data_IF_595316342010
#
_entry.id   IF_595316342010
#
_cell.length_a   1.000
_cell.length_b   1.000
_cell.length_c   1.000
_cell.angle_alpha   90.00
_cell.angle_beta   90.00
_cell.angle_gamma   90.00
#
_symmetry.space_group_name_H-M   'P 1'
#
loop_
_entity.id
_entity.type
_entity.pdbx_description
1 polymer ?
#
# COMPACT_ATOMS: atom_id res chain seq x y z
N UNK A 1 -0.39 21.84 -19.15
CA UNK A 1 -1.28 20.72 -17.87
C UNK A 1 0.43 20.31 -16.93
N UNK A 2 0.71 20.89 -16.40
CA UNK A 2 1.85 20.82 -15.19
C UNK A 2 1.68 18.90 -14.98
N UNK A 3 0.62 18.79 -14.57
CA UNK A 3 0.54 17.11 -13.93
C UNK A 3 1.42 16.24 -14.64
N UNK A 4 0.72 16.46 -15.98
CA UNK A 4 1.21 15.19 -17.56
C UNK A 4 2.79 15.40 -17.13
N UNK A 5 3.41 16.84 -17.40
CA UNK A 5 4.26 17.17 -17.74
C UNK A 5 5.23 16.87 -16.49
N UNK A 6 5.11 16.79 -15.59
CA UNK A 6 5.75 16.33 -13.96
C UNK A 6 6.24 15.05 -13.89
N UNK A 7 4.45 14.22 -14.44
CA UNK A 7 4.59 12.70 -14.02
C UNK A 7 5.54 12.14 -15.45
N UNK A 8 5.57 12.64 -16.92
CA UNK A 8 6.29 12.63 -17.99
C UNK A 8 7.51 12.60 -17.87
N UNK A 9 8.36 13.29 -17.32
CA UNK A 9 9.22 13.44 -16.40
C UNK A 9 9.79 12.48 -15.43
N UNK A 10 9.04 11.98 -14.41
CA UNK A 10 9.53 10.99 -13.50
C UNK A 10 9.22 9.45 -14.24
N UNK A 11 8.42 9.71 -15.54
CA UNK A 11 8.42 8.07 -16.27
C UNK A 11 9.48 7.89 -16.88
N UNK A 12 9.89 9.13 -17.48
CA UNK A 12 11.23 9.01 -18.11
C UNK A 12 12.50 8.36 -17.10
N UNK A 13 12.70 9.03 -15.98
CA UNK A 13 13.45 9.27 -14.86
C UNK A 13 13.55 7.27 -14.86
N UNK A 14 12.23 6.50 -14.13
CA UNK A 14 11.79 5.33 -13.94
C UNK A 14 12.06 4.03 -15.31
N UNK A 15 11.82 4.91 -16.75
CA UNK A 15 12.36 3.74 -17.88
C UNK A 15 14.08 3.41 -17.66
N UNK A 16 14.24 4.90 -17.31
CA UNK A 16 16.08 4.45 -17.87
C UNK A 16 16.20 3.29 -16.37
N UNK A 17 16.18 3.64 -15.09
CA UNK A 17 16.39 2.87 -13.87
C UNK A 17 15.76 1.47 -13.81
N UNK A 18 14.30 1.10 -14.75
CA UNK A 18 14.33 0.18 -14.36
C UNK A 18 14.74 -0.74 -16.06
N UNK A 19 15.04 -0.03 -16.83
CA UNK A 19 16.29 -1.12 -17.50
C UNK A 19 17.51 -0.92 -17.34
N UNK A 20 17.47 -0.39 -15.97
CA UNK A 20 19.00 -0.99 -15.45
C UNK A 20 19.07 -1.78 -14.00
N UNK A 21 17.80 -2.33 -13.92
CA UNK A 21 17.18 -3.06 -13.00
C UNK A 21 17.00 -2.74 -11.85
N UNK A 22 16.96 -1.31 -11.71
CA UNK A 22 16.56 -0.28 -10.55
C UNK A 22 14.88 -0.33 -10.22
N UNK A 23 14.22 -0.73 -9.04
CA UNK A 23 12.89 -0.33 -8.47
C UNK A 23 13.40 0.49 -7.57
N UNK A 24 12.51 1.51 -7.34
CA UNK A 24 12.62 2.81 -7.16
C UNK A 24 11.91 2.30 -5.36
N UNK A 25 10.80 1.85 -5.60
CA UNK A 25 9.83 1.80 -4.25
C UNK A 25 9.75 2.10 -3.30
N UNK A 26 9.59 3.81 -3.95
CA UNK A 26 8.96 4.51 -2.74
C UNK A 26 9.01 6.19 -3.27
N UNK A 27 7.49 5.97 -4.88
CA UNK A 27 7.81 7.17 -5.14
C UNK A 27 6.73 7.52 -4.62
N UNK A 28 6.61 9.11 -4.42
CA UNK A 28 5.39 10.14 -3.67
C UNK A 28 6.35 11.43 -3.92
N UNK A 29 5.31 12.65 -3.67
CA UNK A 29 5.75 13.81 -4.02
C UNK A 29 7.05 14.35 -3.67
N UNK A 30 7.25 13.89 -2.42
CA UNK A 30 8.27 13.82 -1.23
C UNK A 30 9.86 14.16 -1.86
N UNK A 31 9.92 12.77 -3.12
CA UNK A 31 11.17 12.24 -3.65
C UNK A 31 10.93 12.55 -5.07
N UNK A 32 10.30 13.58 -5.20
CA UNK A 32 10.17 14.10 -6.66
C UNK A 32 10.79 15.61 -6.76
N UNK A 33 11.87 16.28 -7.47
CA UNK A 33 12.67 17.39 -7.37
C UNK A 33 11.91 18.27 -8.60
N UNK A 34 11.40 19.03 -8.76
CA UNK A 34 11.30 20.32 -9.91
C UNK A 34 12.23 21.08 -9.85
N UNK A 35 13.47 21.16 -10.75
CA UNK A 35 14.66 21.97 -10.56
C UNK A 35 14.07 23.63 -11.32
N UNK A 36 14.92 24.51 -11.07
CA UNK A 36 15.05 25.71 -11.31
C UNK A 36 14.92 25.91 -12.94
N UNK A 37 15.57 25.31 -13.68
CA UNK A 37 15.42 25.13 -14.95
C UNK A 37 14.54 24.00 -15.57
N UNK A 38 13.12 23.80 -14.85
CA UNK A 38 12.00 23.16 -15.20
C UNK A 38 12.40 21.40 -15.45
N UNK A 39 13.30 20.95 -14.82
CA UNK A 39 13.52 19.23 -14.62
C UNK A 39 12.78 18.77 -13.98
N UNK A 40 12.91 17.39 -14.04
CA UNK A 40 12.58 16.44 -13.08
C UNK A 40 13.21 15.64 -12.55
N UNK A 41 13.28 15.67 -11.40
CA UNK A 41 14.33 14.58 -10.54
C UNK A 41 13.81 14.05 -9.98
N UNK A 42 14.00 12.84 -9.87
CA UNK A 42 13.33 11.33 -8.97
C UNK A 42 15.23 11.22 -7.88
N UNK A 43 14.41 11.19 -6.93
CA UNK A 43 15.45 10.80 -5.50
C UNK A 43 15.18 10.20 -4.79
N UNK A 44 15.95 9.79 -3.87
CA UNK A 44 15.69 8.97 -2.45
C UNK A 44 14.93 7.24 -2.89
N UNK A 45 16.31 7.25 -4.13
CA UNK A 45 15.67 5.29 -4.62
C UNK A 45 16.01 4.70 -2.98
N UNK A 46 14.42 3.30 -2.99
CA UNK A 46 14.61 2.75 -1.93
C UNK A 46 15.43 1.83 -1.41
N UNK A 47 17.36 2.11 -1.74
CA UNK A 47 18.08 0.85 -1.70
C UNK A 47 17.88 0.27 0.00
N UNK A 48 17.50 1.07 0.64
CA UNK A 48 17.39 0.57 2.23
C UNK A 48 16.27 -0.45 2.47
N UNK A 49 14.85 -0.13 1.72
CA UNK A 49 13.71 -1.15 2.25
C UNK A 49 14.30 -2.40 1.44
N UNK A 50 15.13 -2.68 0.49
CA UNK A 50 15.37 -4.28 0.09
C UNK A 50 16.49 -4.96 1.07
N UNK A 51 16.81 -4.43 1.89
CA UNK A 51 17.41 -4.70 3.30
C UNK A 51 16.54 -5.28 4.52
N UNK A 52 15.22 -4.39 4.64
CA UNK A 52 14.38 -4.33 5.46
C UNK A 52 13.21 -4.98 5.50
N UNK A 53 12.81 -5.59 4.54
CA UNK A 53 11.28 -6.37 4.20
C UNK A 53 11.29 -7.50 5.27
N UNK A 54 11.85 -7.85 5.94
CA UNK A 54 11.38 -8.78 7.19
C UNK A 54 11.14 -7.26 8.64
N UNK A 55 10.12 -7.63 8.75
CA UNK A 55 9.71 -6.69 10.14
C UNK A 55 9.80 -5.28 10.26
N UNK A 56 9.33 -4.21 9.50
CA UNK A 56 9.02 -3.24 9.70
C UNK A 56 7.63 -2.65 10.55
N UNK A 57 8.11 -2.97 12.00
CA UNK A 57 6.71 -2.32 13.39
C UNK A 57 6.02 -1.29 12.12
N UNK A 58 4.86 -0.97 11.82
CA UNK A 58 4.78 0.22 11.75
C UNK A 58 4.10 0.74 12.70
N UNK A 59 5.07 1.65 13.64
CA UNK A 59 4.96 2.58 14.31
C UNK A 59 4.18 3.77 14.26
N UNK A 60 3.10 4.34 14.61
CA UNK A 60 2.14 5.12 14.09
C UNK A 60 2.69 6.64 14.15
N UNK A 61 3.42 6.62 13.26
CA UNK A 61 3.30 8.36 13.13
C UNK A 61 2.66 9.06 12.06
N UNK A 62 2.86 10.23 12.06
CA UNK A 62 2.42 11.21 10.55
C UNK A 62 2.77 10.55 9.94
N UNK A 63 4.11 10.74 9.62
CA UNK A 63 5.31 10.50 8.31
C UNK A 63 4.94 8.59 7.70
N UNK A 64 4.69 7.80 8.50
CA UNK A 64 4.32 6.43 8.40
C UNK A 64 2.91 6.57 7.39
N UNK A 65 1.71 7.15 8.22
CA UNK A 65 0.27 7.51 7.20
C UNK A 65 0.92 8.11 5.79
N UNK A 66 1.69 8.92 5.91
CA UNK A 66 2.20 9.84 4.51
C UNK A 66 2.28 9.31 3.62
N UNK A 67 3.71 8.10 3.80
CA UNK A 67 4.24 7.45 3.25
C UNK A 67 3.02 5.67 2.55
N UNK A 68 2.40 5.56 3.38
CA UNK A 68 1.23 4.61 3.02
C UNK A 68 0.20 4.96 1.94
N UNK A 69 0.26 6.50 1.59
CA UNK A 69 -0.74 6.83 0.32
C UNK A 69 -0.63 6.68 -0.75
N UNK A 70 0.79 6.03 -0.86
CA UNK A 70 1.58 5.77 -2.22
C UNK A 70 1.93 4.60 -2.24
N UNK A 71 1.31 3.37 -1.57
CA UNK A 71 2.28 1.68 -1.19
C UNK A 71 1.51 0.94 -2.54
N UNK A 72 1.79 0.49 -3.28
CA UNK A 72 1.44 -0.82 -4.58
C UNK A 72 0.51 -1.60 -3.55
N UNK A 73 -0.79 -2.14 -3.74
CA UNK A 73 -0.77 -3.52 -3.30
C UNK A 73 0.55 -4.40 -2.64
N UNK A 74 1.20 -5.16 -3.83
CA UNK A 74 2.15 -5.74 -3.10
C UNK A 74 2.83 -5.38 -1.99
N UNK A 75 3.07 -3.86 -2.35
CA UNK A 75 4.01 -3.89 -1.11
C UNK A 75 3.01 -3.80 0.30
N UNK A 76 1.68 -3.26 -0.01
CA UNK A 76 0.66 -3.02 0.93
C UNK A 76 0.72 -4.92 2.03
N UNK A 77 0.94 -6.16 1.01
CA UNK A 77 0.33 -7.44 1.10
C UNK A 77 1.70 -8.00 1.26
N UNK A 78 3.03 -7.10 1.52
CA UNK A 78 4.53 -7.90 1.81
C UNK A 78 5.28 -8.66 0.54
N UNK A 79 4.38 -8.30 -0.45
CA UNK A 79 5.18 -9.39 -1.88
C UNK A 79 5.79 -8.90 -2.57
N UNK A 80 6.53 -9.45 -3.34
CA UNK A 80 7.63 -9.36 -4.70
C UNK A 80 6.91 -8.24 -5.30
N UNK A 81 8.00 -7.25 -5.06
CA UNK A 81 7.78 -5.90 -5.68
C UNK A 81 8.56 -5.74 -7.22
N UNK A 82 8.14 -5.50 -8.24
CA UNK A 82 8.77 -4.98 -9.57
C UNK A 82 8.54 -4.02 -9.94
N UNK A 83 9.39 -3.36 -11.31
CA UNK A 83 8.74 -2.12 -11.70
C UNK A 83 7.29 -1.30 -11.36
N UNK A 84 6.32 -2.02 -12.09
CA UNK A 84 5.01 -1.83 -12.16
C UNK A 84 4.43 -1.40 -10.76
N UNK A 85 5.11 -1.67 -9.36
CA UNK A 85 4.65 -1.28 -7.94
C UNK A 85 5.12 0.43 -8.51
N UNK A 86 5.91 0.81 -9.27
CA UNK A 86 6.62 2.36 -9.36
C UNK A 86 5.49 2.91 -10.26
N UNK A 87 4.81 2.21 -11.24
CA UNK A 87 3.73 2.76 -11.84
C UNK A 87 2.19 2.92 -11.17
N UNK A 88 2.35 2.04 -10.57
CA UNK A 88 1.10 2.24 -9.18
C UNK A 88 1.51 3.37 -8.37
N UNK A 89 2.68 3.53 -8.05
CA UNK A 89 2.94 4.69 -7.05
C UNK A 89 2.53 6.25 -7.91
N UNK A 90 3.03 5.93 -9.03
CA UNK A 90 3.21 6.89 -10.04
C UNK A 90 1.72 7.81 -10.40
N UNK A 91 0.49 6.50 -10.48
CA UNK A 91 -0.43 6.52 -11.03
C UNK A 91 -1.43 7.40 -9.69
N UNK A 92 -0.58 6.82 -8.44
CA UNK A 92 -1.51 7.92 -7.26
C UNK A 92 -0.38 8.97 -7.01
N UNK A 93 0.30 9.62 -7.35
CA UNK A 93 1.29 10.83 -7.83
C UNK A 93 0.47 11.89 -8.88
N UNK A 94 -0.04 10.94 -9.73
CA UNK A 94 -1.01 11.82 -10.96
C UNK A 94 -2.62 12.21 -10.25
N UNK A 95 -2.78 11.24 -9.72
CA UNK A 95 -4.61 11.10 -9.39
C UNK A 95 -4.08 12.54 -8.51
N UNK A 96 -3.15 12.33 -7.39
CA UNK A 96 -2.74 13.80 -6.57
C UNK A 96 -2.69 15.14 -7.02
N UNK A 97 -2.00 15.09 -8.35
CA UNK A 97 -1.37 16.15 -9.14
C UNK A 97 -2.81 16.80 -9.52
N UNK A 98 -3.50 15.57 -10.30
CA UNK A 98 -4.59 16.23 -11.07
C UNK A 98 -6.34 16.67 -9.77
N UNK A 99 -6.21 16.23 -8.61
CA UNK A 99 -7.13 16.46 -7.75
C UNK A 99 -7.03 16.92 -6.49
N UNK A 100 -5.14 17.47 -6.27
CA UNK A 100 -5.24 17.46 -4.97
C UNK A 100 -5.41 17.09 -3.60
N UNK A 101 -5.27 15.94 -3.72
CA UNK A 101 -5.26 14.99 -2.83
C UNK A 101 -5.09 13.51 -3.42
N UNK A 102 -4.78 12.34 -2.56
CA UNK A 102 -4.50 11.46 -3.04
C UNK A 102 -6.00 10.53 -2.96
N UNK A 103 -5.71 9.08 -4.01
CA UNK A 103 -7.11 8.12 -4.00
C UNK A 103 -7.56 7.84 -3.27
N UNK A 104 -6.76 7.28 -1.81
CA UNK A 104 -7.02 6.56 -0.82
C UNK A 104 -6.72 7.92 0.78
N UNK A 105 -7.98 7.77 1.63
CA UNK A 105 -7.34 8.42 2.84
C UNK A 105 -7.99 7.48 4.15
N UNK A 106 -7.01 7.84 4.93
CA UNK A 106 -7.52 7.07 6.32
C UNK A 106 -6.79 7.06 7.85
N UNK A 107 -7.64 7.49 8.57
CA UNK A 107 -6.82 7.17 10.26
C UNK A 107 -5.85 7.05 10.84
N UNK A 108 -5.50 5.73 9.63
CA UNK A 108 -4.29 4.92 10.23
C UNK A 108 -3.27 4.32 8.92
N UNK A 109 -2.00 4.17 8.64
CA UNK A 109 -1.31 3.52 7.74
C UNK A 109 -2.17 2.42 7.17
N UNK A 110 -2.73 1.42 8.41
CA UNK A 110 -2.89 0.44 7.76
C UNK A 110 -4.35 0.26 7.06
N UNK A 111 -5.00 1.31 7.75
CA UNK A 111 -6.53 1.54 6.71
C UNK A 111 -6.21 2.37 5.51
N UNK A 112 -5.29 2.71 4.94
CA UNK A 112 -4.77 3.20 3.96
C UNK A 112 -3.99 2.31 2.96
N UNK A 113 -3.05 1.14 3.91
CA UNK A 113 -3.08 0.21 2.75
C UNK A 113 -3.95 -0.68 2.50
N UNK A 114 -5.48 -1.24 3.37
CA UNK A 114 -6.14 -1.79 3.18
C UNK A 114 -6.78 -1.55 1.81
N UNK A 115 -6.97 0.21 1.76
CA UNK A 115 -7.87 0.37 0.42
C UNK A 115 -7.31 0.80 -0.74
N UNK A 116 -5.57 0.21 -1.02
CA UNK A 116 -4.74 0.02 -2.14
C UNK A 116 -5.15 -1.45 -1.85
N UNK A 117 -5.05 -2.45 -1.19
CA UNK A 117 -5.16 -3.50 -1.60
C UNK A 117 -6.72 -4.06 -2.25
N UNK A 118 -8.07 -3.25 -1.58
CA UNK A 118 -9.49 -3.71 -1.85
C UNK A 118 -10.19 -2.69 -2.72
N UNK A 119 -9.74 -1.16 -2.02
CA UNK A 119 -10.58 -0.51 -2.93
C UNK A 119 -10.79 0.27 -3.66
N UNK A 120 -11.89 -0.09 -5.14
CA UNK A 120 -11.84 0.95 -6.67
C UNK A 120 -11.56 1.94 -5.79
N UNK A 121 -10.48 2.63 -7.08
CA UNK A 121 -10.08 4.21 -7.11
C UNK A 121 -11.60 5.09 -7.23
N UNK A 122 -11.98 6.19 -7.02
CA UNK A 122 -12.71 7.32 -7.75
C UNK A 122 -11.80 7.85 -9.36
N UNK A 123 -12.70 7.58 -10.49
CA UNK A 123 -12.13 8.70 -11.38
C UNK A 123 -11.21 9.83 -11.01
N UNK A 124 -10.57 10.50 -11.09
CA UNK A 124 -10.23 11.91 -11.28
C UNK A 124 -11.17 12.92 -11.71
N UNK A 125 -12.22 12.87 -13.42
CA UNK A 125 -12.96 13.76 -13.00
C UNK A 125 -14.19 13.61 -12.43
N UNK A 126 -14.50 12.46 -11.58
CA UNK A 126 -15.74 12.26 -10.59
C UNK A 126 -15.28 13.25 -9.38
N UNK A 127 -13.92 14.00 -8.85
CA UNK A 127 -13.81 14.92 -8.56
C UNK A 127 -13.75 16.22 -8.56
N UNK A 128 -13.06 15.99 -9.87
CA UNK A 128 -12.97 17.92 -10.60
C UNK A 128 -13.57 17.12 -12.51
N UNK A 129 -14.46 17.91 -12.56
CA UNK A 129 -15.48 17.47 -13.82
C UNK A 129 -14.77 18.12 -15.22
N UNK A 130 -13.64 18.74 -14.73
CA UNK A 130 -12.68 19.23 -15.95
C UNK A 130 -11.55 18.20 -16.34
N UNK A 131 -11.21 17.62 -15.87
CA UNK A 131 -10.50 16.54 -16.18
C UNK A 131 -11.12 15.39 -17.29
N UNK A 132 -10.51 14.99 -18.62
CA UNK A 132 -10.74 14.62 -19.24
C UNK A 132 -10.64 12.95 -19.25
N UNK A 133 -11.68 12.21 -19.71
CA UNK A 133 -11.84 10.86 -19.72
C UNK A 133 -10.09 10.21 -20.07
N UNK A 134 -9.41 10.48 -20.83
CA UNK A 134 -8.41 10.39 -21.04
C UNK A 134 -7.70 9.69 -19.95
N UNK A 135 -7.54 10.88 -19.00
CA UNK A 135 -6.74 10.89 -17.80
C UNK A 135 -7.04 10.07 -16.89
N UNK A 136 -8.29 9.95 -16.89
CA UNK A 136 -8.92 8.82 -15.88
C UNK A 136 -8.86 7.12 -16.00
N UNK A 137 -8.67 7.54 -17.92
CA UNK A 137 -8.39 5.80 -18.12
C UNK A 137 -7.00 5.27 -17.65
N UNK A 138 -6.04 6.83 -18.22
CA UNK A 138 -4.23 6.24 -17.37
C UNK A 138 -4.21 6.20 -16.04
N UNK A 139 -5.08 6.82 -15.30
CA UNK A 139 -4.96 6.95 -13.80
C UNK A 139 -5.43 5.41 -13.38
N UNK A 140 -6.53 5.05 -14.07
CA UNK A 140 -7.14 3.90 -13.65
C UNK A 140 -6.41 2.61 -14.10
N UNK A 141 -6.05 2.68 -15.05
CA UNK A 141 -5.11 1.53 -15.57
C UNK A 141 -3.97 1.45 -14.71
N UNK A 142 -2.84 2.83 -14.35
CA UNK A 142 -2.00 2.23 -13.17
C UNK A 142 -2.58 1.83 -11.94
N UNK A 143 -4.20 2.44 -11.56
CA UNK A 143 -4.07 2.05 -9.96
C UNK A 143 -4.98 0.62 -10.18
N UNK A 144 -4.99 -0.46 -11.28
CA UNK A 144 -4.94 -1.59 -11.03
C UNK A 144 -4.42 -2.21 -9.93
N UNK A 145 -5.47 -3.28 -9.65
CA UNK A 145 -5.00 -3.86 -8.30
C UNK A 145 -4.13 -5.19 -8.84
N UNK A 146 -4.33 -5.92 -9.78
CA UNK A 146 -3.38 -6.75 -10.15
C UNK A 146 -2.75 -6.25 -11.29
N UNK A 147 -1.30 -6.73 -10.59
CA UNK A 147 -0.24 -5.90 -11.56
C UNK A 147 -0.04 -6.16 -13.17
N UNK A 148 -0.60 -7.72 -13.81
CA UNK A 148 -0.58 -7.95 -14.93
C UNK A 148 -1.93 -6.76 -15.49
N UNK A 149 -2.82 -6.14 -15.07
CA UNK A 149 -3.46 -5.07 -15.54
C UNK A 149 -2.66 -3.71 -15.97
N UNK A 150 -1.66 -3.89 -15.03
CA UNK A 150 -1.29 -2.33 -15.33
C UNK A 150 -0.46 -2.07 -16.76
N UNK A 151 0.29 -1.14 -17.11
CA UNK A 151 1.40 -0.71 -17.98
C UNK A 151 2.19 -1.39 -18.20
N UNK A 152 2.71 -2.22 -19.16
CA UNK A 152 3.73 -3.00 -18.65
C UNK A 152 4.91 -2.49 -18.60
N UNK A 153 5.03 -1.15 -18.57
CA UNK A 153 6.42 0.07 -18.67
C UNK A 153 6.74 1.09 -18.16
N UNK A 154 7.23 1.91 -17.80
CA UNK A 154 7.12 3.34 -17.73
C UNK A 154 7.15 4.52 -19.45
N UNK A 155 7.69 3.19 -20.55
CA UNK A 155 7.55 3.51 -21.77
C UNK A 155 5.97 3.80 -21.84
N UNK A 156 5.84 2.69 -21.84
CA UNK A 156 3.98 2.53 -22.10
C UNK A 156 3.30 3.50 -21.64
N UNK A 157 3.40 3.79 -20.29
CA UNK A 157 2.65 4.77 -19.43
C UNK A 157 2.81 6.08 -20.04
N UNK A 158 4.47 6.75 -20.16
CA UNK A 158 4.61 7.62 -20.55
C UNK A 158 4.10 7.89 -22.18
N UNK A 159 3.72 6.96 -22.85
CA UNK A 159 3.33 7.34 -24.26
C UNK A 159 1.43 7.58 -24.40
N UNK A 160 0.76 6.67 -23.54
CA UNK A 160 -0.20 7.46 -22.93
C UNK A 160 -0.42 8.44 -22.61
N UNK A 161 0.34 9.43 -21.63
CA UNK A 161 0.25 10.61 -21.17
C UNK A 161 0.49 11.67 -22.33
N UNK A 162 1.62 11.37 -23.02
CA UNK A 162 1.82 12.15 -24.03
C UNK A 162 0.92 11.90 -25.18
N UNK A 163 -0.03 10.96 -26.04
CA UNK A 163 -1.55 11.13 -26.17
C UNK A 163 -1.83 11.96 -25.91
N UNK A 164 -2.28 12.75 -24.10
CA UNK A 164 -3.83 13.19 -23.56
C UNK A 164 -3.09 14.55 -24.03
N UNK A 165 -1.58 14.49 -23.76
CA UNK A 165 -0.95 16.13 -24.20
C UNK A 165 -1.37 16.84 -25.58
N UNK A 166 -1.79 15.86 -26.21
CA UNK A 166 -1.54 15.52 -27.80
C UNK A 166 -3.24 15.94 -28.03
N UNK A 167 -4.57 15.70 -27.43
CA UNK A 167 -5.83 15.09 -27.95
C UNK A 167 -5.69 13.95 -28.16
N UNK A 168 -4.53 12.98 -28.45
CA UNK A 168 -5.17 11.82 -29.06
C UNK A 168 -6.10 10.50 -28.19
N UNK A 169 -6.22 9.85 -28.48
CA UNK A 169 -7.14 8.31 -28.31
C UNK A 169 -5.66 7.59 -27.49
N UNK A 170 -5.94 7.11 -26.36
CA UNK A 170 -5.24 6.27 -25.47
C UNK A 170 -5.58 4.74 -25.45
N UNK A 171 -4.52 4.21 -25.46
CA UNK A 171 -4.31 2.55 -25.17
C UNK A 171 -5.15 2.17 -23.92
N UNK A 172 -5.12 2.99 -23.01
CA UNK A 172 -5.56 2.16 -22.11
C UNK A 172 -7.30 2.11 -21.92
N UNK A 173 -7.60 0.99 -21.25
CA UNK A 173 -9.29 0.77 -21.91
C UNK A 173 -10.16 1.77 -21.06
N UNK A 174 -11.36 1.58 -21.55
CA UNK A 174 -12.66 2.94 -20.94
C UNK A 174 -12.63 3.17 -19.49
N UNK A 175 -13.12 3.81 -18.76
CA UNK A 175 -12.92 3.70 -17.01
C UNK A 175 -14.54 2.95 -16.72
N UNK A 176 -15.12 2.68 -17.49
CA UNK A 176 -16.33 1.81 -16.70
C UNK A 176 -16.12 0.39 -17.24
N UNK A 177 -14.91 -0.43 -17.82
CA UNK A 177 -14.14 -1.32 -17.67
C UNK A 177 -13.60 -2.05 -16.31
N UNK A 178 -13.40 -0.93 -15.55
CA UNK A 178 -12.97 -1.26 -14.48
C UNK A 178 -13.99 -1.35 -13.44
N UNK A 179 -15.31 -0.84 -13.18
CA UNK A 179 -16.37 -1.21 -12.70
C UNK A 179 -16.91 -2.42 -12.38
N UNK A 180 -16.63 -3.31 -13.69
CA UNK A 180 -17.13 -4.57 -13.93
C UNK A 180 -16.40 -5.62 -13.07
N UNK A 181 -15.29 -5.92 -12.55
CA UNK A 181 -14.84 -6.58 -11.46
C UNK A 181 -15.26 -7.14 -9.79
N UNK A 182 -16.55 -6.30 -9.84
CA UNK A 182 -17.65 -6.40 -8.67
C UNK A 182 -17.54 -7.80 -9.19
N UNK A 183 -17.32 -9.11 -8.13
CA UNK A 183 -17.97 -10.69 -7.31
C UNK A 183 -19.50 -10.21 -7.63
N UNK A 184 -19.99 -11.25 -8.98
CA UNK A 184 -21.47 -11.18 -8.43
C UNK A 184 -22.03 -11.25 -7.00
N UNK A 185 -22.71 -10.73 -6.08
CA UNK A 185 -23.14 -11.23 -4.76
C UNK A 185 -23.55 -12.65 -5.19
N UNK A 186 -22.91 -13.72 -5.03
CA UNK A 186 -23.07 -14.65 -4.95
C UNK A 186 -24.28 -14.93 -3.46
N UNK A 187 -25.86 -15.14 -4.13
CA UNK A 187 -26.66 -15.54 -3.72
C UNK A 187 -26.24 -15.32 -1.77
N UNK A 188 -26.43 -14.48 -1.51
CA UNK A 188 -26.52 -14.63 0.39
C UNK A 188 -27.98 -14.76 0.98
N UNK A 189 -28.88 -14.96 -0.29
CA UNK A 189 -30.32 -15.21 0.10
C UNK A 189 -30.78 -16.66 0.01
N UNK A 190 -29.69 -17.38 -0.19
CA UNK A 190 -29.98 -18.77 0.06
C UNK A 190 -29.68 -19.50 1.55
N UNK A 191 -28.52 -18.71 2.38
CA UNK A 191 -28.34 -19.43 3.63
C UNK A 191 -29.01 -19.47 4.80
N UNK A 192 -30.22 -18.63 4.69
CA UNK A 192 -31.01 -18.45 5.98
C UNK A 192 -31.87 -19.21 5.97
N UNK A 193 -31.95 -20.25 5.12
CA UNK A 193 -33.27 -20.98 5.60
C UNK A 193 -33.74 -22.53 5.86
N UNK A 194 -32.33 -22.81 6.75
CA UNK A 194 -31.93 -24.07 7.07
C UNK A 194 -31.12 -23.78 8.58
N UNK A 195 -31.50 -23.14 9.74
CA UNK A 195 -31.24 -23.30 11.13
C UNK A 195 -32.92 -22.59 12.16
N UNK A 196 -33.91 -23.47 11.69
CA UNK A 196 -34.66 -23.03 12.87
C UNK A 196 -34.92 -24.55 13.13
N UNK A 197 -33.97 -25.31 13.61
CA UNK A 197 -34.65 -26.65 14.93
C UNK A 197 -35.04 -26.38 16.48
N UNK A 198 -36.23 -27.04 16.61
CA UNK A 198 -36.42 -26.48 18.02
C UNK A 198 -35.64 -27.19 19.18
N UNK A 199 -35.09 -26.31 19.79
CA UNK A 199 -34.43 -26.52 21.24
C UNK A 199 -35.16 -27.26 22.23
N UNK A 200 -35.07 -28.95 22.29
CA UNK A 200 -36.02 -29.64 23.34
C UNK A 200 -35.65 -29.29 24.76
N UNK A 201 -36.31 -29.43 25.39
CA UNK A 201 -35.56 -28.85 27.41
C UNK A 201 -34.84 -30.34 27.75
N UNK A 202 -34.13 -30.18 28.05
CA UNK A 202 -33.10 -31.11 28.78
C UNK A 202 -32.95 -30.66 30.04
N UNK A 203 -33.80 -31.10 31.37
CA UNK A 203 -33.65 -31.30 32.69
C UNK A 203 -32.73 -30.99 33.23
N UNK A 204 -32.50 -30.78 34.71
CA UNK A 204 -31.92 -30.75 35.75
C UNK A 204 -31.32 -32.02 36.35
N UNK A 205 -29.81 -32.03 36.23
CA UNK A 205 -29.33 -32.58 37.13
C UNK A 205 -28.27 -31.86 38.04
N UNK A 206 -28.53 -32.47 39.50
CA UNK A 206 -27.94 -32.28 40.50
C UNK A 206 -26.46 -32.25 40.86
N UNK A 207 -25.37 -31.42 41.52
CA UNK A 207 -24.10 -31.73 41.96
C UNK A 207 -23.71 -32.44 42.52
N UNK A 208 -22.75 -33.22 42.60
CA UNK A 208 -21.56 -34.03 43.94
C UNK A 208 -20.63 -33.41 43.71
N UNK A 209 -19.66 -34.13 45.16
CA UNK A 209 -18.69 -33.07 45.34
C UNK A 209 -17.53 -32.86 45.20
N UNK A 210 -17.20 -31.84 45.86
CA UNK A 210 -15.57 -31.66 45.49
C UNK A 210 -14.68 -32.72 46.54
N UNK A 211 -13.78 -33.26 45.46
CA UNK A 211 -12.06 -33.43 46.13
C UNK A 211 -11.03 -32.59 45.96
N UNK A 212 -10.29 -32.79 47.28
CA UNK A 212 -9.14 -31.79 47.48
C UNK A 212 -8.23 -31.37 46.90
N UNK A 213 -8.10 -30.22 46.24
CA UNK A 213 -6.23 -29.63 45.65
C UNK A 213 -5.10 -29.85 46.53
N UNK A 214 -4.13 -30.74 45.93
CA UNK A 214 -2.92 -31.11 46.88
C UNK A 214 -1.92 -30.09 46.44
N UNK A 215 -1.74 -28.81 47.40
CA UNK A 215 -0.60 -27.58 47.04
C UNK A 215 0.44 -27.62 46.43
N UNK A 216 1.53 -28.26 45.64
CA UNK A 216 2.90 -28.28 45.86
C UNK A 216 3.64 -26.75 45.73
N UNK A 217 4.04 -26.86 46.46
CA UNK A 217 4.92 -25.47 46.47
C UNK A 217 6.36 -25.50 46.15
N UNK A 218 6.50 -24.47 45.15
CA UNK A 218 7.54 -24.14 44.39
C UNK A 218 8.88 -23.73 45.75
N UNK A 219 10.01 -23.94 45.79
CA UNK A 219 11.40 -23.14 46.30
C UNK A 219 11.21 -21.57 45.97
N UNK A 220 12.08 -20.89 46.54
CA UNK A 220 12.32 -19.33 46.23
C UNK A 220 13.64 -19.61 45.41
N UNK A 221 13.70 -18.30 44.74
CA UNK A 221 15.34 -17.88 44.08
C UNK A 221 15.33 -17.11 44.53
N UNK A 222 16.91 -17.08 44.83
CA UNK A 222 17.51 -16.44 45.65
C UNK A 222 18.25 -14.88 44.98
N UNK A 223 17.85 -13.97 45.69
CA UNK A 223 18.34 -12.43 45.37
C UNK A 223 19.98 -12.44 45.13
N UNK A 224 20.09 -12.27 44.19
CA UNK A 224 21.84 -11.75 44.27
C UNK A 224 22.27 -10.21 44.51
N UNK A 225 22.42 -9.55 45.18
CA UNK A 225 23.08 -8.27 44.97
C UNK A 225 24.18 -7.92 44.04
N UNK A 226 24.27 -6.07 43.58
CA UNK A 226 25.09 -6.20 42.49
C UNK A 226 26.15 -5.06 42.87
N UNK A 227 26.95 -5.37 43.70
CA UNK A 227 28.12 -4.40 44.24
C UNK A 227 29.81 -5.65 44.21
N UNK A 228 30.32 -5.53 43.40
CA UNK A 228 31.71 -5.25 43.14
C UNK A 228 32.65 -5.80 41.97
N UNK A 229 32.94 -4.48 41.46
CA UNK A 229 34.62 -4.94 40.60
C UNK A 229 34.28 -3.62 39.83
N UNK A 230 34.46 -2.32 40.31
CA UNK A 230 35.18 -1.25 40.36
C UNK A 230 36.73 -1.09 40.41
N UNK A 231 37.99 -2.12 39.65
CA UNK A 231 38.99 -1.70 39.87
C UNK A 231 40.03 -2.78 39.07
N UNK A 232 40.25 -2.04 38.16
CA UNK A 232 41.86 -2.70 37.40
C UNK A 232 41.76 -3.18 36.00
N UNK A 233 42.03 -2.20 35.03
CA UNK A 233 42.94 -1.76 33.74
C UNK A 233 43.34 -0.18 33.88
N UNK A 234 43.84 0.45 34.58
CA UNK A 234 44.68 0.96 33.67
C UNK A 234 45.96 0.73 33.71
N UNK A 235 46.40 -0.01 32.38
CA UNK A 235 48.34 0.36 32.05
C UNK A 235 48.00 -0.83 30.39
N UNK A 236 48.22 -0.65 29.88
CA UNK A 236 49.83 -0.57 28.52
C UNK A 236 49.00 -0.18 27.56
N UNK A 237 49.31 0.89 26.61
CA UNK A 237 50.02 1.30 25.74
C UNK A 237 48.88 2.04 24.42
#
# INVERSE_FOLDING_TARGET
NEAVEIVSGVLSALDYSHANHLVHRDIKPGNIMLTSDGKIKVMDFGIARALTDSQATMTQTNAVVGTAQYLSPEQARGETVDARSDLYSTGVVLFELLTGRPPFKGDSAVAVAYQHVEQIPPTPSSILSDIPDSLDRVVLKALAKNREDRYPSAAAMLADLQRVARGLEVGAPPADSWATEVLPAADVASAQTAATMPMAAVANRTPAPAMAATSTSLPPVATADPDDDVAKSRKRR
#
